data_IF_944122458856
#
_entry.id   IF_944122458856
#
_cell.length_a   1.000
_cell.length_b   1.000
_cell.length_c   1.000
_cell.angle_alpha   90.00
_cell.angle_beta   90.00
_cell.angle_gamma   90.00
#
_symmetry.space_group_name_H-M   'P 1'
#
loop_
_entity.id
_entity.type
_entity.pdbx_description
1 polymer ?
#
# COMPACT_ATOMS: atom_id res chain seq x y z
N UNK A 1 21.69 -4.26 -5.01
CA UNK A 1 20.73 -3.70 -5.27
C UNK A 1 19.59 -2.93 -4.30
N UNK A 2 19.33 -2.18 -4.11
CA UNK A 2 18.50 -0.88 -3.50
C UNK A 2 16.88 -0.80 -3.97
N UNK A 3 15.88 -1.66 -3.90
CA UNK A 3 14.97 -1.90 -4.76
C UNK A 3 13.96 -0.74 -3.92
N UNK A 4 13.47 0.36 -4.60
CA UNK A 4 12.17 0.60 -4.22
C UNK A 4 11.01 0.61 -4.92
N UNK A 5 9.89 0.36 -3.90
CA UNK A 5 8.46 0.29 -4.96
C UNK A 5 7.58 1.49 -5.10
N UNK A 6 7.13 1.81 -6.08
CA UNK A 6 5.87 3.17 -5.82
C UNK A 6 4.83 2.35 -6.26
N UNK A 7 4.07 2.61 -4.89
CA UNK A 7 2.25 2.38 -5.10
C UNK A 7 1.82 3.58 -5.76
N UNK A 8 0.31 3.64 -6.61
CA UNK A 8 -0.45 4.61 -6.38
C UNK A 8 -1.64 4.20 -6.29
N UNK A 9 -2.33 4.76 -5.60
CA UNK A 9 -4.08 4.07 -5.64
C UNK A 9 -4.98 5.06 -6.35
N UNK A 10 -5.08 4.47 -7.64
CA UNK A 10 -5.92 4.91 -9.03
C UNK A 10 -6.96 4.75 -8.81
N UNK A 11 -7.88 3.66 -8.39
CA UNK A 11 -9.40 3.69 -8.63
C UNK A 11 -9.79 3.56 -6.64
N UNK A 12 -10.95 3.27 -6.27
CA UNK A 12 -11.27 3.19 -5.09
C UNK A 12 -13.27 2.64 -4.97
N UNK A 13 -13.56 1.83 -5.18
CA UNK A 13 -14.81 1.00 -5.13
C UNK A 13 -15.16 0.43 -4.08
N UNK A 14 -16.31 1.78 -3.65
CA UNK A 14 -17.59 0.66 -2.61
C UNK A 14 -18.66 0.13 -3.08
N UNK A 15 -19.07 -0.76 -2.85
CA UNK A 15 -20.18 -2.04 -3.38
C UNK A 15 -21.62 -1.83 -2.19
N UNK A 16 -22.50 -1.02 -1.88
CA UNK A 16 -23.33 -0.82 -1.14
C UNK A 16 -24.43 -1.75 -0.89
N UNK A 17 -24.49 -2.87 -1.78
CA UNK A 17 -25.10 -3.40 -2.10
C UNK A 17 -24.50 -5.03 -1.04
N UNK A 18 -23.29 -4.78 -0.93
CA UNK A 18 -22.33 -5.98 -0.12
C UNK A 18 -22.40 -5.53 0.86
N UNK A 19 -22.31 -4.20 1.30
CA UNK A 19 -22.18 -3.73 2.80
C UNK A 19 -23.38 -3.54 3.74
N UNK A 20 -24.44 -3.49 2.82
CA UNK A 20 -26.32 -3.99 2.77
C UNK A 20 -26.33 -5.33 3.67
N UNK A 21 -25.93 -6.06 2.63
CA UNK A 21 -25.25 -7.58 2.80
C UNK A 21 -25.06 -8.33 4.32
N UNK A 22 -24.14 -7.68 4.53
CA UNK A 22 -22.60 -8.72 4.93
C UNK A 22 -21.51 -7.55 5.84
N UNK A 23 -22.00 -6.39 6.08
CA UNK A 23 -21.24 -5.20 6.98
C UNK A 23 -22.16 -5.22 8.12
N UNK A 24 -21.81 -5.37 9.54
CA UNK A 24 -22.77 -5.17 10.64
C UNK A 24 -23.08 -3.74 10.77
N UNK A 25 -22.43 -2.89 9.94
CA UNK A 25 -22.79 -1.44 9.77
C UNK A 25 -23.05 -1.17 8.28
N UNK A 26 -24.20 -1.17 7.55
CA UNK A 26 -24.74 -1.01 6.59
C UNK A 26 -24.11 0.42 5.78
N UNK A 27 -24.00 1.35 6.46
CA UNK A 27 -23.02 2.71 6.33
C UNK A 27 -21.91 3.13 6.53
N UNK A 28 -21.16 1.63 7.01
CA UNK A 28 -19.87 1.73 7.20
C UNK A 28 -18.32 2.63 5.63
N UNK A 29 -19.15 2.43 4.75
CA UNK A 29 -18.57 3.70 3.32
C UNK A 29 -17.17 2.78 3.19
N UNK A 30 -16.85 3.52 2.43
CA UNK A 30 -15.60 3.18 2.03
C UNK A 30 -14.25 3.74 3.04
N UNK A 31 -12.94 3.02 2.73
CA UNK A 31 -11.98 2.99 3.62
C UNK A 31 -11.08 4.25 3.68
N UNK A 32 -11.29 5.30 5.12
CA UNK A 32 -10.81 6.91 5.01
C UNK A 32 -9.35 6.51 4.63
N UNK A 33 -8.50 5.58 4.80
CA UNK A 33 -7.16 5.56 4.83
C UNK A 33 -6.34 5.85 3.88
N UNK A 34 -6.86 5.44 2.40
CA UNK A 34 -6.55 5.66 0.84
C UNK A 34 -7.21 6.13 0.09
N UNK A 35 -6.90 7.19 -0.44
CA UNK A 35 -7.53 8.13 -1.63
C UNK A 35 -6.88 8.04 -3.38
N UNK A 36 -7.83 8.25 -3.85
CA UNK A 36 -7.34 8.01 -5.17
C UNK A 36 -6.46 9.41 -6.10
N UNK A 37 -5.58 8.94 -6.04
CA UNK A 37 -4.08 10.00 -6.39
C UNK A 37 -3.10 9.65 -4.93
N UNK A 38 -3.10 9.36 -4.53
CA UNK A 38 -2.23 8.83 -3.24
C UNK A 38 -1.06 8.17 -4.06
N UNK A 39 0.08 8.55 -3.59
CA UNK A 39 1.24 8.30 -3.87
C UNK A 39 2.56 7.45 -2.85
N UNK A 40 2.84 6.36 -2.50
CA UNK A 40 3.49 6.25 -1.48
C UNK A 40 4.97 5.49 -2.29
N UNK A 41 6.82 5.69 -1.97
CA UNK A 41 7.41 5.68 -1.93
C UNK A 41 8.17 4.38 -0.88
N UNK A 42 8.15 2.94 -1.14
CA UNK A 42 8.56 1.64 0.06
C UNK A 42 10.08 1.44 -0.19
N UNK A 43 11.08 1.37 0.61
CA UNK A 43 12.38 1.22 1.06
C UNK A 43 13.09 0.51 1.18
N UNK A 44 13.69 -0.43 0.81
CA UNK A 44 14.94 -1.22 2.15
C UNK A 44 16.02 -1.30 1.59
N UNK A 45 16.65 -0.18 2.74
CA UNK A 45 18.66 -0.36 2.60
C UNK A 45 18.61 -0.02 4.04
N UNK A 46 20.02 -1.22 4.48
CA UNK A 46 20.53 -0.53 5.62
C UNK A 46 19.27 -0.51 6.73
N UNK A 47 19.44 0.74 7.43
CA UNK A 47 18.73 0.61 8.41
C UNK A 47 17.01 0.88 8.65
N UNK A 48 16.90 1.16 7.09
CA UNK A 48 15.36 1.93 7.11
C UNK A 48 14.49 0.60 6.09
N UNK A 49 13.71 0.08 6.78
CA UNK A 49 12.41 -0.91 6.33
C UNK A 49 11.36 -0.63 6.19
N UNK A 50 11.25 -0.09 5.12
CA UNK A 50 8.98 0.86 5.76
C UNK A 50 8.19 -0.60 5.44
N UNK A 51 8.73 -1.96 5.01
CA UNK A 51 7.60 -3.18 5.01
C UNK A 51 7.65 -3.03 6.24
N UNK A 52 8.29 -3.27 7.35
CA UNK A 52 7.92 -4.05 8.68
C UNK A 52 7.09 -2.89 9.43
N UNK A 53 7.17 -1.59 9.12
CA UNK A 53 6.51 -0.84 9.59
C UNK A 53 5.13 0.01 9.14
N UNK A 54 4.58 -1.23 7.84
CA UNK A 54 3.52 -0.96 7.06
C UNK A 54 3.39 0.11 6.45
N UNK A 55 4.32 0.63 6.12
CA UNK A 55 4.68 1.75 5.70
C UNK A 55 4.62 3.31 6.06
N UNK A 56 4.58 3.10 7.03
CA UNK A 56 4.35 4.73 7.91
C UNK A 56 5.54 5.51 7.28
N UNK A 57 5.26 6.44 7.29
CA UNK A 57 6.56 7.71 6.44
C UNK A 57 6.54 7.84 5.03
N UNK A 58 5.65 6.26 4.72
CA UNK A 58 6.31 6.21 2.86
C UNK A 58 5.53 7.37 2.16
N UNK A 59 4.14 8.02 2.75
CA UNK A 59 3.31 8.98 1.91
C UNK A 59 4.39 9.99 0.85
N UNK A 60 4.24 10.01 -0.11
CA UNK A 60 4.95 11.25 -0.94
C UNK A 60 3.72 12.19 -1.27
N UNK A 61 2.96 11.85 -1.69
CA UNK A 61 1.72 12.67 -2.54
C UNK A 61 0.25 12.25 -1.79
N UNK A 62 -0.59 13.23 -1.43
CA UNK A 62 -2.32 12.92 -1.22
C UNK A 62 -2.81 14.41 -1.32
N UNK A 63 -4.00 13.93 -1.92
CA UNK A 63 -4.90 15.40 -1.86
C UNK A 63 -5.77 15.24 -0.62
N UNK A 64 -5.54 14.32 0.50
CA UNK A 64 -6.32 14.26 1.64
C UNK A 64 -5.54 14.95 2.89
N UNK A 65 -5.87 15.19 3.85
CA UNK A 65 -5.10 15.40 5.27
C UNK A 65 -4.10 14.24 5.42
N UNK A 66 -2.63 14.42 5.35
CA UNK A 66 -1.47 13.31 6.10
C UNK A 66 -1.75 12.58 7.05
N UNK A 67 -2.30 13.48 7.90
CA UNK A 67 -2.32 12.84 9.16
C UNK A 67 -3.75 11.73 9.16
N UNK A 68 -4.71 11.40 8.46
CA UNK A 68 -5.34 10.49 8.00
C UNK A 68 -5.16 9.10 6.71
N UNK A 69 -3.85 9.57 6.14
CA UNK A 69 -3.49 8.52 5.08
C UNK A 69 -2.56 7.73 5.56
N UNK A 70 -2.92 6.49 5.25
CA UNK A 70 -2.01 5.51 5.39
C UNK A 70 -0.60 5.77 4.96
N UNK A 71 0.01 5.12 6.11
CA UNK A 71 1.85 5.53 5.53
C UNK A 71 2.24 7.36 5.67
N UNK A 72 0.87 8.45 5.76
CA UNK A 72 1.44 9.28 6.52
C UNK A 72 1.87 9.40 8.34
N UNK A 73 2.09 10.53 8.76
CA UNK A 73 2.80 10.52 10.12
C UNK A 73 2.48 10.03 11.17
N UNK A 74 0.94 10.01 11.35
CA UNK A 74 0.38 9.58 12.35
C UNK A 74 -0.07 7.86 12.58
N UNK A 75 0.09 7.23 11.58
CA UNK A 75 -0.43 6.01 11.33
C UNK A 75 -1.93 5.43 11.06
N UNK A 76 -2.81 6.06 10.69
CA UNK A 76 -4.06 5.61 10.11
C UNK A 76 -3.74 4.27 9.41
N UNK A 77 -4.35 3.26 9.36
CA UNK A 77 -4.51 2.09 8.88
C UNK A 77 -6.03 1.15 8.72
N UNK A 78 -5.40 0.75 7.60
CA UNK A 78 -6.78 -0.03 6.93
C UNK A 78 -5.88 -1.53 6.92
N UNK A 79 -6.01 -2.66 7.73
CA UNK A 79 -5.56 -4.32 7.62
C UNK A 79 -5.50 -4.66 6.34
N UNK A 80 -7.07 -4.77 6.18
CA UNK A 80 -7.78 -5.62 4.89
C UNK A 80 -6.64 -5.27 3.34
N UNK A 81 -6.65 -3.45 3.60
CA UNK A 81 -6.40 -2.94 2.35
C UNK A 81 -4.41 -3.30 2.63
N UNK A 82 -4.26 -3.21 3.49
CA UNK A 82 -2.18 -3.85 3.66
C UNK A 82 -2.32 -5.27 3.44
N UNK A 83 -3.10 -6.15 3.75
CA UNK A 83 -3.43 -7.34 3.42
C UNK A 83 -2.84 -7.92 2.30
N UNK A 84 -4.01 -6.87 1.22
CA UNK A 84 -4.16 -7.15 -0.04
C UNK A 84 -2.80 -6.89 -1.11
N UNK A 85 -1.96 -6.03 -0.53
CA UNK A 85 -1.15 -4.83 -1.49
C UNK A 85 0.21 -5.70 -0.98
N UNK A 86 0.33 -6.24 0.84
CA UNK A 86 2.13 -6.12 1.43
C UNK A 86 2.45 -7.21 0.53
N UNK A 87 2.27 -8.35 0.09
CA UNK A 87 2.72 -9.39 -0.94
C UNK A 87 3.87 -8.53 -1.86
N UNK A 88 2.98 -8.17 -2.83
CA UNK A 88 3.16 -7.26 -3.74
C UNK A 88 4.76 -6.26 -3.22
N UNK A 89 4.26 -5.49 -2.45
CA UNK A 89 5.40 -4.86 -2.07
C UNK A 89 6.37 -5.38 -1.32
N UNK A 90 6.53 -6.07 -0.51
CA UNK A 90 7.19 -7.43 -0.04
C UNK A 90 8.16 -8.07 -0.90
N UNK A 91 7.49 -8.69 -2.17
CA UNK A 91 8.10 -8.96 -3.40
C UNK A 91 8.95 -7.83 -4.19
N UNK A 92 8.54 -7.01 -4.58
CA UNK A 92 9.21 -6.12 -5.24
C UNK A 92 10.31 -5.33 -4.45
N UNK A 93 10.32 -4.85 -2.71
CA UNK A 93 11.69 -4.57 -1.97
C UNK A 93 12.48 -5.88 -2.09
N UNK A 94 12.29 -6.97 -2.04
CA UNK A 94 13.11 -7.70 -2.16
C UNK A 94 13.63 -8.76 -3.49
N UNK A 95 13.51 -7.50 -4.52
CA UNK A 95 13.48 -7.78 -5.73
C UNK A 95 13.67 -9.52 -6.50
N UNK A 96 12.55 -10.17 -6.32
CA UNK A 96 11.93 -11.43 -6.29
C UNK A 96 12.63 -12.78 -5.95
N UNK A 97 13.84 -12.47 -4.73
CA UNK A 97 14.34 -13.31 -4.06
C UNK A 97 14.39 -13.85 -3.21
N UNK A 98 14.22 -14.73 -2.38
CA UNK A 98 14.47 -14.50 -0.85
C UNK A 98 16.37 -14.68 -0.46
N UNK A 99 17.25 -14.52 -0.93
CA UNK A 99 18.40 -14.14 -1.29
C UNK A 99 18.91 -13.16 -1.82
N UNK A 100 19.37 -12.08 -0.73
CA UNK A 100 20.61 -11.41 -1.73
C UNK A 100 21.40 -11.73 -2.36
N UNK A 101 21.34 -11.33 -3.96
CA UNK A 101 22.86 -11.73 -5.13
C UNK A 101 22.51 -13.39 -5.98
N UNK A 102 21.17 -13.33 -5.77
CA UNK A 102 20.64 -14.96 -6.93
C UNK A 102 19.84 -14.51 -7.92
N UNK A 103 19.74 -12.68 -8.57
CA UNK A 103 18.94 -12.27 -9.82
C UNK A 103 19.88 -11.50 -10.06
N UNK A 104 20.37 -11.26 -11.54
CA UNK A 104 21.44 -10.36 -12.36
C UNK A 104 20.63 -8.68 -12.35
N UNK A 105 19.23 -9.17 -12.74
CA UNK A 105 18.83 -7.88 -13.40
C UNK A 105 17.24 -8.72 -13.13
N UNK A 106 16.28 -6.79 -12.23
CA UNK A 106 14.86 -7.42 -12.54
C UNK A 106 13.89 -6.05 -13.09
N UNK A 107 12.56 -6.82 -13.57
CA UNK A 107 11.69 -6.27 -14.59
C UNK A 107 11.16 -4.91 -13.45
N UNK A 108 11.36 -3.50 -14.50
CA UNK A 108 10.38 -2.54 -13.79
C UNK A 108 8.79 -2.91 -13.82
N UNK A 109 8.15 -3.04 -13.19
CA UNK A 109 6.51 -3.32 -12.81
C UNK A 109 6.04 -2.47 -11.98
N UNK A 110 5.12 -1.25 -12.85
CA UNK A 110 4.57 -0.54 -12.18
C UNK A 110 3.50 -1.23 -11.64
N UNK A 111 3.39 -1.57 -10.10
CA UNK A 111 2.40 -2.35 -10.08
C UNK A 111 1.45 -1.45 -9.19
N UNK A 112 0.38 -1.33 -10.53
CA UNK A 112 -0.73 -1.13 -10.23
C UNK A 112 -1.72 -2.04 -9.49
N UNK A 113 -2.32 -1.39 -8.24
CA UNK A 113 -3.12 -2.25 -7.47
C UNK A 113 -5.17 -1.29 -8.01
N UNK A 114 -5.60 -2.70 -7.75
CA UNK A 114 -6.80 -2.25 -7.59
C UNK A 114 -7.36 -3.16 -6.49
N UNK A 115 -7.25 -1.96 -4.94
CA UNK A 115 -7.58 -2.01 -3.91
C UNK A 115 -9.02 -2.48 -4.01
N UNK A 116 -9.59 -3.44 -3.91
CA UNK A 116 -11.26 -3.96 -3.74
C UNK A 116 -11.56 -3.36 -2.47
N UNK A 117 -11.84 -2.57 -1.63
CA UNK A 117 -12.02 -2.27 -0.39
C UNK A 117 -13.48 -2.38 0.07
#
# INVERSE_FOLDING_TARGET
MKYKVKVTVIDKKLYPELQQEYCADPRAGACPCYNVGDEFIFERDGDRDDFWHMGLGTLVKTNADPDTVAGGPKMPHCSEAWDAIARYIYTGLQGGSIMKGWILKMLSSPLCFKVKI
#
